data_IF_084479437541
#
_entry.id   IF_084479437541
#
_cell.length_a   1.000
_cell.length_b   1.000
_cell.length_c   1.000
_cell.angle_alpha   90.00
_cell.angle_beta   90.00
_cell.angle_gamma   90.00
#
_symmetry.space_group_name_H-M   'P 1'
#
loop_
_entity.id
_entity.type
_entity.pdbx_description
1 polymer ?
#
# COMPACT_ATOMS: atom_id res chain seq x y z
N UNK A 1 7.86 -13.36 -17.17
CA UNK A 1 6.46 -13.26 -16.76
C UNK A 1 5.50 -14.48 -17.96
N UNK A 2 5.78 -13.71 -19.56
CA UNK A 2 5.06 -14.04 -20.32
C UNK A 2 5.15 -15.71 -20.39
N UNK A 3 6.36 -16.28 -20.37
CA UNK A 3 6.83 -17.57 -20.30
C UNK A 3 6.59 -18.33 -19.01
N UNK A 4 6.32 -18.20 -17.70
CA UNK A 4 6.22 -18.57 -16.58
C UNK A 4 4.91 -17.95 -16.25
N UNK A 5 3.99 -18.48 -16.29
CA UNK A 5 2.46 -17.62 -15.97
C UNK A 5 2.05 -18.19 -15.01
N UNK A 6 2.89 -19.34 -14.19
CA UNK A 6 2.49 -20.03 -12.98
C UNK A 6 2.89 -19.13 -11.74
N UNK A 7 4.28 -18.09 -11.78
CA UNK A 7 4.86 -17.58 -10.88
C UNK A 7 3.99 -16.00 -10.96
N UNK A 8 3.11 -16.17 -10.02
CA UNK A 8 2.69 -14.53 -9.32
C UNK A 8 3.40 -14.06 -8.76
N UNK A 9 4.21 -14.09 -7.82
CA UNK A 9 5.31 -12.90 -7.30
C UNK A 9 6.93 -12.85 -7.52
N UNK A 10 7.24 -11.99 -8.46
CA UNK A 10 8.58 -11.62 -8.39
C UNK A 10 9.51 -10.68 -7.79
N UNK A 11 10.56 -11.11 -7.17
CA UNK A 11 10.95 -10.26 -6.53
C UNK A 11 12.56 -9.88 -7.18
N UNK A 12 12.78 -8.16 -7.03
CA UNK A 12 13.79 -7.79 -7.77
C UNK A 12 14.57 -6.72 -6.91
N UNK A 13 15.61 -7.48 -6.51
CA UNK A 13 16.69 -6.84 -5.38
C UNK A 13 17.84 -6.05 -6.07
N UNK A 14 17.45 -5.44 -7.33
CA UNK A 14 18.03 -4.94 -8.02
C UNK A 14 18.08 -3.38 -7.93
N UNK A 15 18.75 -2.18 -8.59
CA UNK A 15 18.40 -0.38 -8.46
C UNK A 15 19.52 0.04 -8.42
N UNK A 16 18.99 1.20 -8.72
CA UNK A 16 20.24 2.07 -9.70
C UNK A 16 20.49 3.16 -8.55
N UNK A 17 21.91 3.51 -8.58
CA UNK A 17 22.86 4.20 -7.58
C UNK A 17 22.20 5.48 -7.53
N UNK A 18 21.39 5.51 -8.79
CA UNK A 18 21.28 7.27 -8.96
C UNK A 18 19.67 7.76 -8.42
N UNK A 19 19.57 8.86 -7.97
CA UNK A 19 18.01 9.23 -7.08
C UNK A 19 16.94 8.90 -8.30
N UNK A 20 15.66 8.60 -8.04
CA UNK A 20 15.19 8.86 -8.99
C UNK A 20 14.40 10.45 -9.61
N UNK A 21 13.68 10.68 -9.85
CA UNK A 21 13.03 11.77 -10.68
C UNK A 21 11.69 12.53 -9.83
N UNK A 22 11.02 13.31 -9.80
CA UNK A 22 9.93 13.94 -9.06
C UNK A 22 8.82 14.05 -10.10
N UNK A 23 9.64 14.22 -11.61
CA UNK A 23 8.59 14.73 -12.39
C UNK A 23 8.04 13.36 -13.56
N UNK A 24 9.00 12.71 -13.19
CA UNK A 24 8.36 11.54 -13.86
C UNK A 24 8.88 9.87 -13.79
N UNK A 25 8.59 8.69 -13.72
CA UNK A 25 8.80 7.44 -13.58
C UNK A 25 10.04 7.34 -14.25
N UNK A 26 10.76 6.48 -14.17
CA UNK A 26 12.00 5.67 -14.72
C UNK A 26 11.22 4.69 -15.54
N UNK A 27 11.84 4.39 -16.82
CA UNK A 27 11.97 3.38 -17.85
C UNK A 27 11.58 1.70 -17.26
N UNK A 28 12.05 1.87 -16.62
CA UNK A 28 12.21 0.14 -15.84
C UNK A 28 11.07 0.35 -14.94
N UNK A 29 10.91 1.28 -14.38
CA UNK A 29 9.45 1.57 -13.20
C UNK A 29 8.43 0.98 -13.96
N UNK A 30 7.92 2.02 -15.23
CA UNK A 30 7.06 2.32 -15.99
C UNK A 30 7.29 0.38 -16.92
N UNK A 31 8.47 -0.19 -17.46
CA UNK A 31 7.75 -1.23 -17.70
C UNK A 31 7.38 -2.41 -16.82
N UNK A 32 7.53 -2.45 -15.06
CA UNK A 32 7.41 -3.48 -14.25
C UNK A 32 5.80 -2.95 -14.53
N UNK A 33 5.21 -1.36 -14.13
CA UNK A 33 4.16 -1.09 -13.84
C UNK A 33 3.45 -1.41 -14.88
N UNK A 34 3.62 -1.55 -16.28
CA UNK A 34 2.68 -2.44 -17.63
C UNK A 34 2.50 -3.50 -17.12
N UNK A 35 3.56 -4.39 -17.29
CA UNK A 35 3.87 -5.63 -16.76
C UNK A 35 2.65 -6.21 -15.74
N UNK A 36 2.58 -5.71 -14.39
CA UNK A 36 1.42 -5.64 -13.36
C UNK A 36 -0.01 -5.55 -14.30
N UNK A 37 0.23 -4.43 -14.60
CA UNK A 37 -1.32 -4.18 -15.53
C UNK A 37 -1.76 -5.26 -16.38
N UNK A 38 -0.77 -6.36 -17.27
CA UNK A 38 -1.24 -6.68 -18.55
C UNK A 38 -1.41 -8.65 -18.08
N UNK A 39 -0.81 -8.67 -16.57
CA UNK A 39 -0.35 -9.81 -15.97
C UNK A 39 -1.03 -9.68 -14.80
N UNK A 40 -1.63 -10.97 -14.55
CA UNK A 40 -1.58 -10.84 -12.90
C UNK A 40 -0.67 -11.48 -11.80
N UNK A 41 0.34 -10.56 -11.84
CA UNK A 41 1.32 -11.17 -11.16
C UNK A 41 2.38 -9.28 -10.43
N UNK A 42 2.57 -9.48 -9.30
CA UNK A 42 3.12 -8.44 -8.49
C UNK A 42 4.76 -8.67 -8.29
N UNK A 43 5.33 -7.48 -8.75
CA UNK A 43 6.54 -7.14 -8.17
C UNK A 43 6.86 -6.56 -6.70
N UNK A 44 8.01 -7.40 -6.40
CA UNK A 44 7.86 -6.85 -4.83
C UNK A 44 10.18 -6.16 -5.29
N UNK A 45 9.97 -5.23 -5.06
CA UNK A 45 11.02 -4.16 -5.45
C UNK A 45 11.89 -3.84 -4.06
N UNK A 46 13.23 -3.81 -4.24
CA UNK A 46 13.84 -3.53 -2.78
C UNK A 46 14.17 -1.63 -2.95
N UNK A 47 13.80 -1.13 -1.74
CA UNK A 47 14.04 -0.09 -1.78
C UNK A 47 15.29 1.09 -2.37
N UNK A 48 16.51 0.19 -2.19
CA UNK A 48 17.58 0.17 -2.79
C UNK A 48 18.47 1.09 -1.39
N UNK A 49 19.87 0.85 -1.91
CA UNK A 49 21.02 1.54 -0.20
C UNK A 49 21.86 2.90 -0.41
N UNK A 50 22.17 3.42 0.39
CA UNK A 50 23.18 4.61 0.07
C UNK A 50 24.31 4.12 0.40
N UNK A 51 25.14 4.74 0.00
CA UNK A 51 26.51 4.24 0.07
C UNK A 51 27.03 5.10 1.71
N UNK A 52 26.77 6.04 1.69
CA UNK A 52 26.91 6.69 3.02
C UNK A 52 26.04 7.17 4.06
N UNK A 53 25.80 6.87 5.07
CA UNK A 53 24.76 6.75 6.07
C UNK A 53 24.13 8.32 6.28
N UNK A 54 25.23 8.90 5.84
CA UNK A 54 24.86 10.54 6.62
C UNK A 54 24.16 11.04 5.37
N UNK A 55 24.40 10.61 4.06
CA UNK A 55 23.83 11.25 2.69
C UNK A 55 21.86 10.91 3.10
N UNK A 56 21.30 12.10 2.45
CA UNK A 56 20.05 11.96 2.44
C UNK A 56 19.78 11.89 1.29
N UNK A 57 19.45 10.68 0.42
CA UNK A 57 19.04 10.29 -0.81
C UNK A 57 17.86 9.61 -0.92
N UNK A 58 17.65 9.84 -2.38
CA UNK A 58 16.03 9.20 -2.60
C UNK A 58 16.26 7.56 -2.98
N UNK A 59 15.46 7.32 -3.27
CA UNK A 59 15.16 5.60 -3.58
C UNK A 59 15.66 5.91 -5.20
N UNK A 60 15.92 4.67 -5.74
CA UNK A 60 16.85 4.33 -7.33
C UNK A 60 15.51 3.33 -7.82
N UNK A 61 15.39 3.67 -9.19
CA UNK A 61 15.06 2.86 -10.15
C UNK A 61 15.43 1.70 -9.81
N UNK A 62 14.02 0.33 -10.49
CA UNK A 62 13.22 0.89 -9.97
C UNK A 62 12.12 0.80 -8.95
N UNK A 63 12.55 1.45 -8.17
CA UNK A 63 11.69 1.74 -6.69
C UNK A 63 10.30 2.30 -6.91
N UNK A 64 10.54 3.58 -7.91
CA UNK A 64 9.64 4.35 -8.47
C UNK A 64 8.40 3.70 -8.97
N UNK A 65 8.58 2.31 -9.16
CA UNK A 65 7.29 1.52 -9.80
C UNK A 65 6.25 1.84 -8.95
N UNK A 66 4.61 2.83 -9.43
CA UNK A 66 3.81 2.78 -8.32
C UNK A 66 2.54 1.37 -8.34
N UNK A 67 3.01 0.40 -9.16
CA UNK A 67 1.99 -0.92 -8.85
C UNK A 67 3.01 -1.72 -8.14
N UNK A 68 3.81 -2.00 -8.44
CA UNK A 68 5.22 -2.92 -7.59
C UNK A 68 4.98 -2.68 -6.15
N UNK A 69 5.17 -3.28 -5.08
CA UNK A 69 5.48 -3.57 -3.58
C UNK A 69 7.14 -2.66 -3.60
N UNK A 70 7.27 -1.97 -2.57
CA UNK A 70 8.44 -1.55 -2.76
C UNK A 70 8.47 -1.59 -1.29
N UNK A 71 10.04 -2.09 -0.43
CA UNK A 71 10.42 -2.74 0.54
C UNK A 71 11.44 -1.96 0.82
N UNK A 72 11.54 -1.22 2.14
CA UNK A 72 13.07 -0.73 2.76
C UNK A 72 13.01 -1.69 3.69
N UNK A 73 14.21 -0.91 4.22
CA UNK A 73 14.62 -1.81 5.48
C UNK A 73 14.92 -1.40 6.81
N UNK A 74 14.78 -1.96 8.22
CA UNK A 74 14.28 -1.64 8.94
C UNK A 74 15.35 -2.39 10.23
N UNK A 75 15.93 -2.10 11.04
CA UNK A 75 16.88 -3.09 12.62
C UNK A 75 15.72 -3.55 13.15
N UNK A 76 15.98 -4.14 14.10
CA UNK A 76 15.65 -5.55 15.01
C UNK A 76 14.27 -4.86 15.95
N UNK A 77 14.91 -3.68 15.83
CA UNK A 77 13.71 -2.60 16.87
C UNK A 77 12.47 -1.92 16.23
N UNK A 78 12.53 -2.32 14.67
CA UNK A 78 11.66 -1.65 13.36
C UNK A 78 12.08 0.15 13.58
N UNK A 79 13.25 -0.04 13.39
CA UNK A 79 13.80 1.82 13.52
C UNK A 79 14.65 1.51 11.49
N UNK A 80 14.15 2.60 10.73
CA UNK A 80 14.89 2.59 9.89
C UNK A 80 16.74 2.02 9.38
N UNK A 81 16.45 1.72 8.57
CA UNK A 81 17.85 0.67 8.44
C UNK A 81 18.98 2.39 8.19
N UNK A 82 19.99 2.83 8.37
CA UNK A 82 21.13 3.73 8.68
C UNK A 82 21.48 3.98 6.95
N UNK A 83 21.19 2.92 6.13
CA UNK A 83 21.53 2.89 4.69
C UNK A 83 20.47 2.92 3.88
N UNK A 84 18.98 2.50 4.61
CA UNK A 84 18.05 3.13 3.80
C UNK A 84 17.70 4.66 2.91
N UNK A 85 17.21 4.40 2.08
CA UNK A 85 16.92 5.83 1.20
C UNK A 85 15.67 5.86 1.33
N UNK A 86 15.15 7.53 1.27
CA UNK A 86 14.14 8.08 1.39
C UNK A 86 13.22 8.09 -0.24
N UNK A 87 11.89 7.75 0.29
CA UNK A 87 10.78 7.85 -0.66
C UNK A 87 10.39 9.08 -1.20
N UNK A 88 9.07 8.90 -1.24
CA UNK A 88 7.83 9.91 -2.24
C UNK A 88 8.27 9.80 -3.29
N UNK A 89 7.52 9.27 -4.78
CA UNK A 89 7.57 9.22 -5.83
C UNK A 89 6.75 10.30 -6.65
N UNK A 90 7.17 10.88 -7.63
CA UNK A 90 5.85 12.53 -7.75
C UNK A 90 5.88 12.96 -6.78
N UNK A 91 6.29 13.28 -5.83
CA UNK A 91 6.16 14.57 -4.91
C UNK A 91 4.66 13.86 -4.04
N UNK A 92 4.33 12.88 -4.32
CA UNK A 92 2.82 12.19 -3.88
C UNK A 92 2.69 11.10 -3.03
N UNK A 93 3.33 10.19 -3.98
CA UNK A 93 3.43 8.56 -4.33
C UNK A 93 3.80 7.97 -2.42
N UNK A 94 3.35 7.25 -2.12
CA UNK A 94 3.95 6.93 -0.75
C UNK A 94 4.74 5.82 -1.24
N UNK A 95 6.08 5.86 -1.32
CA UNK A 95 7.35 5.00 -1.44
C UNK A 95 7.91 5.04 -0.55
N UNK A 96 8.74 3.90 0.16
CA UNK A 96 8.37 2.64 0.00
C UNK A 96 7.41 2.71 0.99
N UNK A 97 6.50 1.43 -0.16
CA UNK A 97 5.18 0.97 0.48
C UNK A 97 5.14 0.57 1.68
N UNK A 98 6.78 -0.83 2.31
CA UNK A 98 6.38 -0.73 3.41
C UNK A 98 7.86 -1.19 4.15
N UNK A 99 7.75 -1.71 5.28
CA UNK A 99 9.28 -2.43 5.53
C UNK A 99 9.31 -3.35 5.95
N UNK A 100 10.49 -4.09 5.72
CA UNK A 100 10.85 -5.31 6.71
C UNK A 100 12.31 -5.28 7.29
N UNK A 101 12.36 -6.00 8.37
CA UNK A 101 14.06 -6.68 8.95
C UNK A 101 15.02 -6.84 7.76
N UNK A 102 15.94 -6.06 7.83
CA UNK A 102 17.23 -5.86 6.82
C UNK A 102 18.25 -5.84 7.32
N UNK A 103 18.11 -6.02 8.48
CA UNK A 103 19.53 -5.70 9.53
C UNK A 103 20.34 -4.27 9.48
N UNK A 104 21.47 -4.16 10.34
CA UNK A 104 21.85 -2.39 10.12
C UNK A 104 22.98 -2.98 10.62
N UNK A 105 24.07 -1.55 11.44
CA UNK A 105 25.09 -2.03 12.23
C UNK A 105 25.13 -3.00 13.08
N UNK A 106 25.95 -3.79 12.91
CA UNK A 106 26.02 -4.80 14.33
C UNK A 106 24.62 -5.99 13.60
N UNK A 107 23.85 -5.74 13.26
CA UNK A 107 22.59 -6.79 12.89
C UNK A 107 22.74 -7.24 11.46
N UNK A 108 22.90 -9.01 11.59
CA UNK A 108 22.95 -9.06 10.14
C UNK A 108 21.54 -9.90 9.49
N UNK A 109 21.94 -10.57 8.49
CA UNK A 109 20.86 -11.92 8.08
C UNK A 109 22.07 -13.06 7.77
N UNK A 110 21.82 -14.38 7.93
CA UNK A 110 22.59 -15.11 7.70
C UNK A 110 21.86 -15.51 6.29
N UNK A 111 22.76 -15.53 5.42
CA UNK A 111 22.50 -15.80 4.02
C UNK A 111 23.32 -17.08 3.53
N UNK A 112 22.28 -17.88 2.67
CA UNK A 112 23.43 -19.05 2.36
C UNK A 112 24.28 -18.64 0.83
N UNK A 113 25.09 -19.17 0.60
CA UNK A 113 25.96 -19.09 -0.65
C UNK A 113 26.46 -20.24 -1.33
N UNK A 114 26.81 -20.50 -2.10
CA UNK A 114 27.76 -21.37 -2.60
C UNK A 114 28.93 -21.96 -1.90
N UNK A 115 29.04 -21.11 -1.30
CA UNK A 115 30.68 -21.25 -0.45
C UNK A 115 30.25 -21.77 1.01
N UNK A 116 28.91 -21.62 1.76
CA UNK A 116 28.80 -21.91 2.88
C UNK A 116 27.58 -20.36 3.11
N UNK A 117 27.90 -20.58 4.50
CA UNK A 117 26.67 -19.55 5.27
C UNK A 117 27.24 -17.97 5.56
N UNK A 118 26.98 -17.05 5.27
CA UNK A 118 27.50 -15.69 4.93
C UNK A 118 26.53 -14.85 5.92
N UNK A 119 27.08 -13.35 6.56
CA UNK A 119 26.01 -12.55 6.86
C UNK A 119 26.39 -10.95 6.11
N UNK A 120 24.89 -10.83 6.27
CA UNK A 120 24.50 -9.83 4.68
C UNK A 120 23.27 -9.16 5.70
N UNK A 121 23.89 -7.72 4.96
CA UNK A 121 22.47 -6.57 5.41
C UNK A 121 22.22 -5.78 4.18
N UNK A 122 21.05 -5.24 4.36
CA UNK A 122 20.49 -4.54 2.88
C UNK A 122 18.83 -4.79 2.43
N UNK A 123 18.73 -3.71 1.67
CA UNK A 123 17.37 -3.67 1.57
C UNK A 123 16.65 -5.08 0.57
N UNK A 124 17.63 -5.60 0.26
CA UNK A 124 17.86 -6.60 -1.01
C UNK A 124 17.36 -7.95 -0.21
N UNK A 125 17.86 -8.11 1.12
CA UNK A 125 17.53 -8.89 2.27
C UNK A 125 16.19 -8.57 2.78
N UNK A 126 15.86 -7.69 3.04
CA UNK A 126 14.24 -7.18 3.29
C UNK A 126 13.25 -7.64 2.80
N UNK A 127 13.26 -7.17 1.28
CA UNK A 127 12.45 -7.76 -0.17
C UNK A 127 11.87 -8.92 -0.11
N UNK A 128 12.85 -9.76 0.23
CA UNK A 128 12.50 -11.57 -0.22
C UNK A 128 11.30 -12.21 1.36
N UNK A 129 11.67 -11.29 2.35
CA UNK A 129 10.53 -11.68 3.22
C UNK A 129 9.32 -11.83 3.14
N UNK A 130 8.90 -10.22 2.22
CA UNK A 130 7.67 -9.88 1.93
C UNK A 130 6.99 -10.69 0.06
N UNK A 131 7.83 -10.58 -0.05
CA UNK A 131 7.79 -11.80 -1.31
C UNK A 131 7.40 -13.47 -0.99
N UNK A 132 8.28 -13.67 -0.05
CA UNK A 132 7.52 -14.97 0.71
C UNK A 132 6.34 -14.75 1.21
N UNK A 133 5.50 -13.77 1.99
CA UNK A 133 4.46 -13.60 2.39
C UNK A 133 3.85 -13.42 1.25
N UNK A 134 3.60 -12.93 0.04
CA UNK A 134 2.95 -12.56 -1.10
C UNK A 134 2.52 -14.06 -1.57
N UNK A 135 3.37 -14.51 -1.70
CA UNK A 135 3.56 -15.75 -2.43
C UNK A 135 2.46 -17.35 -1.17
N UNK A 136 3.19 -17.05 -0.35
CA UNK A 136 1.76 -17.68 0.41
C UNK A 136 0.37 -17.17 0.86
N UNK A 137 0.17 -15.88 0.88
CA UNK A 137 -1.47 -15.12 0.42
C UNK A 137 -1.67 -15.78 -0.94
N UNK A 138 -1.51 -15.37 -1.68
CA UNK A 138 -1.41 -15.86 -3.09
C UNK A 138 -1.56 -17.18 -3.70
N UNK A 139 -0.62 -18.01 -3.35
CA UNK A 139 -0.12 -19.37 -4.17
C UNK A 139 -0.74 -20.42 -3.26
N UNK A 140 -0.93 -20.09 -1.95
CA UNK A 140 -1.37 -21.32 -0.84
C UNK A 140 -3.25 -20.82 -0.58
N UNK A 141 -3.15 -19.64 -0.46
CA UNK A 141 -4.48 -18.47 -0.03
C UNK A 141 -5.66 -18.42 -0.96
N UNK A 142 -4.90 -18.40 -2.30
CA UNK A 142 -5.73 -18.61 -3.19
C UNK A 142 -6.48 -16.87 -3.13
N UNK A 143 -5.92 -16.01 -2.48
CA UNK A 143 -6.18 -14.27 -2.72
C UNK A 143 -5.92 -13.77 -3.78
N UNK A 144 -6.11 -12.76 -4.64
CA UNK A 144 -5.97 -11.90 -5.70
C UNK A 144 -4.81 -11.08 -5.18
N UNK A 145 -3.90 -10.68 -5.99
CA UNK A 145 -2.58 -9.42 -5.53
C UNK A 145 -3.15 -8.64 -5.00
N UNK A 146 -4.34 -8.03 -5.14
CA UNK A 146 -4.99 -6.39 -5.04
C UNK A 146 -5.53 -7.21 -3.01
N UNK A 147 -6.08 -8.27 -3.05
CA UNK A 147 -6.06 -8.70 -1.83
C UNK A 147 -4.57 -9.02 -0.53
N UNK A 148 -3.75 -9.49 -1.74
CA UNK A 148 -2.86 -9.85 -1.12
C UNK A 148 -1.61 -8.29 -0.38
N UNK A 149 -1.56 -7.77 -1.27
CA UNK A 149 -0.91 -6.31 -1.10
C UNK A 149 -1.79 -5.50 -0.06
N UNK A 150 -3.25 -5.34 -0.07
CA UNK A 150 -4.05 -4.69 0.84
C UNK A 150 -3.83 -5.29 2.05
N UNK A 151 -3.87 -6.72 1.97
CA UNK A 151 -3.46 -6.93 3.67
C UNK A 151 -1.73 -7.07 4.30
N UNK A 152 -1.12 -7.03 3.03
CA UNK A 152 0.48 -6.65 3.61
C UNK A 152 0.50 -5.37 3.83
N UNK A 153 0.20 -4.21 3.44
CA UNK A 153 -0.07 -2.63 3.96
C UNK A 153 -0.99 -2.76 5.30
N UNK A 154 -1.95 -2.91 5.25
CA UNK A 154 -2.97 -3.17 6.34
C UNK A 154 -2.38 -3.46 7.82
N UNK A 155 -1.45 -4.47 7.55
CA UNK A 155 -0.64 -5.20 8.48
C UNK A 155 0.61 -4.26 9.15
N UNK A 156 0.90 -3.42 8.04
CA UNK A 156 2.26 -2.77 8.54
C UNK A 156 1.79 -1.92 9.96
N UNK A 157 2.67 -1.77 10.66
CA UNK A 157 2.33 -1.02 12.49
C UNK A 157 3.30 0.39 11.67
N UNK A 158 2.51 1.23 12.03
CA UNK A 158 3.53 2.81 12.26
C UNK A 158 3.11 3.59 11.65
N UNK A 159 2.39 3.68 10.94
CA UNK A 159 1.93 4.37 9.60
C UNK A 159 1.16 5.61 9.99
N UNK A 160 0.08 5.21 11.60
CA UNK A 160 -0.59 6.32 12.18
C UNK A 160 0.18 6.87 12.64
N UNK A 161 1.69 7.20 13.06
CA UNK A 161 2.58 7.72 13.44
C UNK A 161 3.05 9.28 12.64
N UNK A 162 2.63 10.00 13.37
CA UNK A 162 3.53 11.52 12.65
C UNK A 162 4.85 11.50 12.60
N UNK A 163 5.61 10.97 12.14
CA UNK A 163 7.04 10.20 12.19
C UNK A 163 7.76 11.03 10.98
N UNK A 164 8.61 11.97 11.21
CA UNK A 164 9.46 12.53 10.32
C UNK A 164 10.33 11.29 9.46
N UNK A 165 10.00 9.76 9.50
CA UNK A 165 10.47 8.92 9.39
C UNK A 165 9.72 8.49 8.20
N UNK A 166 8.33 8.84 7.59
CA UNK A 166 7.43 8.37 6.91
C UNK A 166 8.02 7.91 5.49
N UNK A 167 8.30 9.05 4.88
CA UNK A 167 9.74 9.12 3.56
C UNK A 167 10.67 7.61 3.64
N UNK A 168 10.91 6.93 4.97
CA UNK A 168 11.53 5.82 4.94
C UNK A 168 10.90 4.66 5.19
N UNK A 169 9.54 4.85 5.64
CA UNK A 169 9.20 3.87 6.57
C UNK A 169 8.00 3.35 5.54
N UNK A 170 7.57 4.29 4.61
CA UNK A 170 6.10 4.11 4.16
C UNK A 170 4.85 4.28 4.98
N UNK A 171 3.88 2.90 4.89
CA UNK A 171 2.86 2.57 5.62
C UNK A 171 3.20 1.77 6.95
N UNK A 172 4.49 1.32 7.43
CA UNK A 172 5.17 1.22 8.40
C UNK A 172 6.21 -0.63 8.14
N UNK A 173 6.03 -1.05 9.19
CA UNK A 173 7.42 -2.60 9.38
C UNK A 173 5.55 -3.80 9.28
N UNK A 174 5.98 -4.89 8.58
CA UNK A 174 5.33 -6.02 7.89
C UNK A 174 5.50 -6.67 9.61
N UNK A 175 4.99 -7.34 10.03
CA UNK A 175 5.20 -8.45 11.20
C UNK A 175 5.93 -9.58 10.34
N UNK A 176 6.36 -10.29 11.66
CA UNK A 176 7.54 -11.53 10.96
C UNK A 176 6.63 -12.98 10.62
N UNK A 177 5.51 -13.32 11.31
CA UNK A 177 4.64 -14.11 11.58
C UNK A 177 3.57 -13.87 10.63
N UNK A 178 3.48 -14.94 9.17
CA UNK A 178 2.43 -14.80 8.48
C UNK A 178 0.70 -14.95 8.89
N UNK A 179 0.53 -15.21 9.88
CA UNK A 179 -0.53 -15.28 11.02
C UNK A 179 -0.98 -13.93 11.20
N UNK A 180 -0.14 -12.71 11.65
CA UNK A 180 -0.23 -11.88 12.48
C UNK A 180 -0.64 -10.75 10.79
N UNK A 181 -0.12 -11.21 9.28
CA UNK A 181 -0.73 -10.45 8.59
C UNK A 181 -1.66 -10.76 8.19
N UNK A 182 -2.29 -11.79 8.41
CA UNK A 182 -4.21 -12.29 7.89
C UNK A 182 -4.84 -12.31 9.06
N UNK A 183 -4.56 -12.75 10.39
CA UNK A 183 -5.47 -12.86 11.43
C UNK A 183 -5.64 -11.50 11.78
N UNK A 184 -6.70 -11.39 12.43
CA UNK A 184 -6.98 -9.78 13.63
C UNK A 184 -6.04 -10.10 14.57
N UNK A 185 -6.09 -9.24 15.60
CA UNK A 185 -5.93 -9.68 17.36
C UNK A 185 -7.10 -10.09 17.94
N UNK A 186 -6.94 -10.24 19.26
CA UNK A 186 -8.18 -10.91 19.74
C UNK A 186 -9.73 -10.28 19.99
N UNK A 187 -9.54 -9.16 19.47
CA UNK A 187 -10.52 -8.16 19.65
C UNK A 187 -10.82 -7.61 18.20
N UNK A 188 -9.97 -8.29 17.05
CA UNK A 188 -10.51 -7.16 15.75
C UNK A 188 -10.82 -8.14 14.79
N UNK A 189 -11.72 -7.83 13.91
CA UNK A 189 -12.78 -8.59 12.56
C UNK A 189 -11.79 -8.35 11.71
N UNK A 190 -10.94 -8.82 10.67
CA UNK A 190 -10.80 -8.29 9.48
C UNK A 190 -11.61 -8.97 8.38
N UNK A 191 -11.90 -8.17 7.37
CA UNK A 191 -12.83 -8.53 5.70
C UNK A 191 -12.05 -8.47 4.96
N UNK A 192 -12.21 -8.88 3.97
CA UNK A 192 -12.03 -8.48 3.02
C UNK A 192 -12.56 -8.94 1.53
N UNK A 193 -12.78 -8.02 0.62
CA UNK A 193 -13.57 -7.87 -0.69
C UNK A 193 -12.64 -7.77 -1.52
N UNK A 194 -13.11 -8.16 -2.74
CA UNK A 194 -12.70 -8.21 -4.30
C UNK A 194 -13.37 -8.63 -4.74
N UNK A 195 -13.31 -7.36 -5.90
CA UNK A 195 -14.18 -7.03 -7.58
C UNK A 195 -13.50 -6.89 -8.53
N UNK A 196 -14.48 -6.34 -9.54
CA UNK A 196 -14.42 -5.46 -10.72
C UNK A 196 -14.67 -4.18 -10.56
N UNK A 197 -14.45 -3.15 -10.82
CA UNK A 197 -14.39 -2.09 -11.55
C UNK A 197 -14.54 -1.41 -12.67
N UNK A 198 -15.88 -1.13 -13.13
CA UNK A 198 -16.05 -0.78 -14.39
C UNK A 198 -15.84 0.61 -14.14
N UNK A 199 -15.47 1.81 -15.06
CA UNK A 199 -15.20 2.96 -15.67
C UNK A 199 -17.11 3.84 -14.97
N UNK A 200 -16.97 5.07 -13.98
CA UNK A 200 -18.04 5.81 -13.68
C UNK A 200 -19.19 5.02 -13.21
N UNK A 201 -18.66 3.47 -12.78
CA UNK A 201 -19.74 3.20 -11.36
C UNK A 201 -19.36 3.61 -10.04
N UNK A 202 -20.23 3.18 -9.25
CA UNK A 202 -20.23 3.71 -7.69
C UNK A 202 -20.24 1.57 -7.31
N UNK A 203 -19.55 1.19 -6.73
CA UNK A 203 -20.21 0.04 -5.88
C UNK A 203 -20.05 0.22 -4.23
N UNK A 204 -21.80 -0.45 -3.73
CA UNK A 204 -21.37 -0.68 -2.19
C UNK A 204 -21.47 -1.84 -1.76
N UNK A 205 -20.93 -1.83 -0.27
CA UNK A 205 -20.66 -3.24 0.06
C UNK A 205 -21.10 -2.81 1.14
N UNK A 206 -21.58 -3.87 1.82
CA UNK A 206 -22.32 -4.28 3.15
C UNK A 206 -21.24 -5.26 3.98
N UNK A 207 -21.01 -4.77 5.05
CA UNK A 207 -20.20 -5.22 6.08
C UNK A 207 -21.08 -5.50 7.67
N UNK A 208 -21.07 -6.38 7.70
CA UNK A 208 -21.37 -7.09 9.19
C UNK A 208 -20.79 -6.53 10.72
N UNK A 209 -20.57 -5.69 10.81
CA UNK A 209 -20.15 -5.35 11.91
C UNK A 209 -20.40 -5.39 13.08
N UNK A 210 -19.69 -6.03 13.88
CA UNK A 210 -20.76 -6.57 15.03
C UNK A 210 -21.35 -5.26 16.06
N UNK A 211 -22.19 -5.14 16.93
CA UNK A 211 -23.06 -4.28 17.61
C UNK A 211 -23.09 -4.90 18.90
N UNK A 212 -22.32 -3.48 19.99
CA UNK A 212 -22.39 -4.23 21.62
C UNK A 212 -23.52 -3.07 22.19
N UNK A 213 -24.42 -2.86 22.69
CA UNK A 213 -24.99 -2.29 23.29
C UNK A 213 -25.42 -1.42 22.01
N UNK A 214 -25.93 -1.27 21.43
CA UNK A 214 -26.25 -0.08 20.28
C UNK A 214 -25.06 0.40 19.71
N UNK A 215 -23.42 0.15 20.37
CA UNK A 215 -22.53 0.86 19.62
C UNK A 215 -21.77 -0.32 18.90
N UNK A 216 -20.72 0.96 18.04
CA UNK A 216 -19.88 0.48 16.81
C UNK A 216 -18.48 0.10 17.76
N UNK A 217 -17.62 -0.83 17.04
CA UNK A 217 -16.05 -0.50 17.85
C UNK A 217 -15.48 0.40 17.62
N UNK A 218 -14.54 0.77 18.71
CA UNK A 218 -13.96 2.03 18.57
C UNK A 218 -12.86 2.67 17.32
N UNK A 219 -12.67 1.67 16.69
CA UNK A 219 -11.65 1.58 15.66
C UNK A 219 -11.92 0.61 14.24
N UNK A 220 -11.78 1.54 13.64
CA UNK A 220 -12.27 0.76 11.86
C UNK A 220 -10.71 1.32 11.20
N UNK A 221 -10.78 0.66 10.90
CA UNK A 221 -9.76 0.65 9.30
C UNK A 221 -10.15 -0.28 7.75
N UNK A 222 -9.49 0.47 6.59
CA UNK A 222 -10.11 0.22 5.47
C UNK A 222 -8.57 0.24 4.12
N UNK A 223 -8.20 -0.76 3.89
CA UNK A 223 -6.85 -0.34 2.66
C UNK A 223 -7.41 -0.92 1.65
N UNK A 224 -7.62 -0.05 0.56
CA UNK A 224 -7.68 -0.36 -0.64
C UNK A 224 -6.51 -0.34 -1.51
N UNK A 225 -6.36 -1.68 -2.56
CA UNK A 225 -5.30 -1.51 -3.36
C UNK A 225 -5.47 -2.22 -4.61
N UNK A 226 -5.41 -1.39 -5.76
CA UNK A 226 -5.43 -1.64 -7.37
C UNK A 226 -4.27 -1.70 -8.04
N UNK A 227 -4.42 -2.36 -9.72
CA UNK A 227 -3.36 -2.08 -10.13
C UNK A 227 -3.72 -0.87 -11.73
N UNK A 228 -3.89 0.41 -11.59
CA UNK A 228 -4.09 0.60 -12.68
C UNK A 228 -3.22 1.11 -13.88
N UNK A 229 -3.61 1.02 -15.26
CA UNK A 229 -2.90 1.40 -15.94
C UNK A 229 -2.01 2.85 -15.68
N UNK A 230 -0.86 2.88 -16.09
CA UNK A 230 0.12 3.95 -16.26
C UNK A 230 0.74 4.59 -17.21
N UNK A 231 0.86 5.41 -17.63
CA UNK A 231 1.59 6.30 -19.17
C UNK A 231 2.65 7.07 -18.99
N UNK A 232 3.24 6.94 -18.79
CA UNK A 232 4.95 7.63 -18.96
C UNK A 232 4.79 8.87 -19.30
N UNK A 233 4.57 9.14 -20.40
CA UNK A 233 4.42 9.91 -20.95
C UNK A 233 3.44 11.52 -20.53
N UNK A 234 3.06 11.17 -19.39
CA UNK A 234 1.88 11.92 -18.54
C UNK A 234 2.23 12.83 -17.32
N UNK A 235 4.11 12.33 -17.01
CA UNK A 235 4.51 13.20 -16.26
C UNK A 235 3.79 12.50 -14.99
N UNK A 236 3.43 13.71 -14.03
CA UNK A 236 2.80 13.29 -12.63
C UNK A 236 1.34 13.12 -12.25
N UNK A 237 0.94 12.93 -14.18
CA UNK A 237 -0.17 12.05 -14.09
C UNK A 237 -0.43 11.04 -14.59
N UNK A 238 0.81 10.06 -13.85
CA UNK A 238 1.12 8.78 -14.78
C UNK A 238 -0.23 7.89 -14.24
N UNK A 239 -1.06 7.95 -13.30
CA UNK A 239 -2.31 6.33 -13.25
C UNK A 239 -2.93 6.94 -14.00
N UNK A 240 -3.93 6.19 -14.58
CA UNK A 240 -4.41 6.21 -15.80
C UNK A 240 -6.07 6.23 -14.71
N UNK A 241 -6.27 5.40 -13.40
CA UNK A 241 -7.71 5.64 -12.68
C UNK A 241 -8.22 5.18 -11.24
N UNK A 242 -8.70 6.34 -10.83
CA UNK A 242 -8.65 6.42 -9.49
C UNK A 242 -9.85 6.10 -9.05
N UNK A 243 -10.20 5.01 -7.76
CA UNK A 243 -10.90 4.73 -6.58
C UNK A 243 -10.83 5.57 -5.58
N UNK A 244 -11.66 6.08 -5.39
CA UNK A 244 -12.46 7.12 -4.67
C UNK A 244 -13.07 5.47 -3.46
N UNK A 245 -12.43 5.92 -2.00
CA UNK A 245 -12.70 5.29 -1.13
C UNK A 245 -13.52 5.45 0.07
N UNK A 246 -14.54 5.48 0.14
CA UNK A 246 -15.33 5.50 1.47
C UNK A 246 -15.55 4.76 2.38
N UNK A 247 -15.37 4.31 4.04
CA UNK A 247 -15.57 3.44 4.64
C UNK A 247 -16.24 3.86 5.69
N UNK A 248 -17.16 3.36 6.53
CA UNK A 248 -18.33 3.79 7.44
C UNK A 248 -19.12 3.47 7.79
N UNK A 249 -19.98 4.00 8.93
CA UNK A 249 -22.36 3.78 9.04
C UNK A 249 -22.50 3.79 7.90
N UNK A 250 -23.18 2.65 7.72
CA UNK A 250 -24.72 3.03 6.72
C UNK A 250 -25.59 4.15 7.20
N UNK A 251 -25.85 4.90 6.42
CA UNK A 251 -26.94 5.98 6.74
C UNK A 251 -28.01 5.70 5.93
N UNK A 252 -28.95 6.73 6.11
CA UNK A 252 -30.11 6.44 5.25
C UNK A 252 -29.96 6.78 3.79
N UNK A 253 -29.11 7.71 3.53
CA UNK A 253 -29.24 7.88 2.02
C UNK A 253 -27.47 7.44 1.11
N UNK A 254 -26.32 7.34 1.93
CA UNK A 254 -25.23 7.50 2.16
C UNK A 254 -24.51 6.98 3.19
N UNK A 255 -22.70 6.19 3.06
CA UNK A 255 -21.86 6.04 4.34
C UNK A 255 -21.21 7.28 5.09
N UNK A 256 -21.56 7.55 6.49
CA UNK A 256 -20.84 8.39 6.92
C UNK A 256 -19.56 7.85 7.30
N UNK A 257 -18.55 8.16 6.26
CA UNK A 257 -17.29 7.68 6.22
C UNK A 257 -16.46 8.32 7.83
N UNK A 258 -16.17 7.50 8.14
CA UNK A 258 -14.69 8.08 9.19
C UNK A 258 -13.61 9.03 9.26
N UNK A 259 -13.62 9.29 7.93
CA UNK A 259 -12.82 10.26 7.70
C UNK A 259 -13.08 10.79 6.26
N UNK A 260 -12.70 11.38 5.93
CA UNK A 260 -12.99 12.51 4.77
C UNK A 260 -11.75 12.07 3.57
N UNK A 261 -11.54 11.18 3.04
CA UNK A 261 -10.69 10.80 1.91
C UNK A 261 -11.20 11.06 0.71
N UNK A 262 -12.26 12.11 0.59
CA UNK A 262 -13.28 11.98 -0.95
C UNK A 262 -13.16 13.44 -1.36
N UNK A 263 -13.12 14.06 -2.35
CA UNK A 263 -13.31 15.69 -2.37
C UNK A 263 -14.61 15.70 -2.73
N UNK A 264 -15.87 16.14 -2.00
CA UNK A 264 -17.15 15.86 -2.06
C UNK A 264 -17.84 17.41 -1.95
N UNK A 265 -16.90 18.12 -1.29
CA UNK A 265 -17.75 19.45 -0.72
C UNK A 265 -17.45 20.62 -2.11
N UNK A 266 -18.37 21.48 -1.98
CA UNK A 266 -17.92 23.65 -2.65
C UNK A 266 -16.31 23.57 -1.78
N UNK A 267 -16.40 23.55 -0.42
CA UNK A 267 -14.60 23.72 0.18
C UNK A 267 -13.69 23.16 0.12
N UNK A 268 -14.13 22.01 -1.00
CA UNK A 268 -12.83 20.85 -1.05
C UNK A 268 -12.57 21.13 -2.44
N UNK A 269 -13.86 21.71 -3.60
CA UNK A 269 -13.27 22.22 -5.28
C UNK A 269 -12.62 23.05 -5.06
N UNK A 270 -12.39 24.23 -4.09
CA UNK A 270 -11.68 25.37 -3.93
C UNK A 270 -9.69 24.60 -3.88
N UNK A 271 -9.52 23.65 -3.34
CA UNK A 271 -8.12 22.77 -2.76
C UNK A 271 -7.29 22.78 -4.44
N UNK A 272 -6.44 23.08 -4.32
CA UNK A 272 -5.16 22.99 -5.38
C UNK A 272 -5.17 21.57 -5.32
N UNK A 273 -4.29 21.26 -6.15
CA UNK A 273 -4.33 19.61 -7.19
C UNK A 273 -3.32 19.55 -6.19
N UNK A 274 -1.98 20.35 -5.61
CA UNK A 274 -0.78 19.17 -4.67
C UNK A 274 -1.78 18.85 -3.53
N UNK A 275 -2.37 19.88 -3.10
CA UNK A 275 -3.05 19.59 -1.64
C UNK A 275 -4.21 18.33 -1.86
N UNK A 276 -5.17 18.43 -2.94
CA UNK A 276 -5.94 17.37 -2.82
C UNK A 276 -5.46 15.50 -3.66
N UNK A 277 -3.88 15.70 -3.97
CA UNK A 277 -3.11 14.63 -3.83
C UNK A 277 -2.50 14.02 -2.58
N UNK A 278 -1.92 15.34 -1.60
CA UNK A 278 -1.77 14.98 -0.50
C UNK A 278 -3.00 14.28 0.65
N UNK A 279 -3.91 15.04 0.81
CA UNK A 279 -4.91 14.93 1.65
C UNK A 279 -6.12 13.88 1.18
N UNK A 280 -6.29 13.56 -0.03
CA UNK A 280 -7.03 12.75 -0.87
C UNK A 280 -6.64 11.59 -1.37
N UNK A 281 -5.27 11.71 -1.09
CA UNK A 281 -4.40 10.61 -1.83
C UNK A 281 -5.10 10.37 -3.53
N UNK A 282 -5.50 11.73 -3.91
CA UNK A 282 -6.07 11.43 -5.09
C UNK A 282 -5.27 10.54 -6.47
N UNK A 283 -5.51 10.25 -7.15
CA UNK A 283 -4.68 9.22 -8.29
C UNK A 283 -3.97 8.14 -7.61
N UNK A 284 -4.06 8.42 -6.30
CA UNK A 284 -2.84 6.72 -5.96
C UNK A 284 -3.50 5.32 -5.89
N UNK A 285 -3.27 4.40 -6.61
CA UNK A 285 -2.97 2.95 -6.12
C UNK A 285 -3.68 2.13 -4.64
N UNK A 286 -3.04 2.97 -3.50
CA UNK A 286 -3.31 2.06 -2.17
C UNK A 286 -4.13 3.27 -1.42
N UNK A 287 -5.26 3.25 -1.31
CA UNK A 287 -6.32 4.08 -0.34
C UNK A 287 -6.13 3.62 1.01
N UNK A 288 -5.89 4.25 1.96
CA UNK A 288 -6.30 4.06 3.50
C UNK A 288 -7.25 5.19 3.62
N UNK A 289 -8.23 4.03 4.34
CA UNK A 289 -9.33 4.81 5.49
C UNK A 289 -9.29 4.19 6.58
N UNK A 290 -8.27 5.25 7.90
CA UNK A 290 -8.37 5.03 9.06
C UNK A 290 -8.58 5.78 10.35
N UNK A 291 -9.20 5.44 11.34
CA UNK A 291 -9.34 5.89 12.56
C UNK A 291 -8.52 6.72 13.19
N UNK A 292 -8.64 7.98 13.49
CA UNK A 292 -7.85 8.19 14.65
C UNK A 292 -7.99 7.67 16.02
N UNK A 293 -6.70 7.39 16.72
CA UNK A 293 -6.77 6.59 17.73
C UNK A 293 -6.67 7.84 18.72
N UNK A 294 -7.81 8.04 19.85
CA UNK A 294 -7.75 9.17 20.78
C UNK A 294 -8.16 8.43 22.43
N UNK A 295 -7.21 8.67 23.24
CA UNK A 295 -7.34 8.18 24.54
C UNK A 295 -8.89 8.59 25.04
N UNK A 296 -9.38 9.27 24.89
CA UNK A 296 -11.01 9.63 24.93
C UNK A 296 -12.18 9.28 24.36
N UNK A 297 -11.71 8.58 23.08
CA UNK A 297 -12.29 8.34 22.20
C UNK A 297 -14.26 6.96 22.78
N UNK A 298 -14.66 7.68 22.10
CA UNK A 298 -16.08 7.12 22.64
C UNK A 298 -16.51 6.15 21.43
N UNK A 299 -17.10 5.16 21.80
CA UNK A 299 -18.08 4.03 20.47
C UNK A 299 -19.10 4.60 20.06
N UNK A 300 -18.73 4.76 18.51
CA UNK A 300 -19.92 4.92 17.95
C UNK A 300 -21.06 4.25 17.99
N UNK A 301 -22.50 5.37 18.14
CA UNK A 301 -23.81 5.52 18.29
C UNK A 301 -24.19 3.97 17.16
N UNK A 302 -24.40 2.80 16.76
CA UNK A 302 -25.53 2.41 15.21
C UNK A 302 -26.52 3.23 15.06
N UNK A 303 -26.69 2.60 13.73
CA UNK A 303 -27.84 4.00 12.95
C UNK A 303 -28.86 2.30 12.73
N UNK A 304 -29.97 3.08 11.91
CA UNK A 304 -31.27 2.07 11.39
C UNK A 304 -30.88 0.63 10.86
N UNK A 305 -30.01 0.65 10.45
CA UNK A 305 -29.57 -0.91 9.64
C UNK A 305 -28.58 -1.28 10.38
N UNK A 306 -27.70 -1.01 11.73
CA UNK A 306 -26.49 -1.20 11.88
C UNK A 306 -25.81 -2.24 10.96
N UNK A 307 -25.34 -1.48 10.06
CA UNK A 307 -24.31 -2.21 9.20
C UNK A 307 -22.79 -0.85 9.06
N UNK A 308 -22.18 -1.31 8.27
CA UNK A 308 -21.27 -0.59 7.75
C UNK A 308 -21.48 -0.77 6.63
N UNK A 309 -20.68 0.35 5.61
CA UNK A 309 -20.45 0.13 3.85
C UNK A 309 -18.87 0.56 3.88
N UNK A 310 -18.75 -0.07 2.65
CA UNK A 310 -17.70 0.46 1.89
C UNK A 310 -18.43 1.27 0.40
N UNK A 311 -17.80 2.10 0.05
CA UNK A 311 -18.52 2.69 -1.29
C UNK A 311 -16.90 2.98 -2.29
N UNK A 312 -16.71 2.77 -3.38
CA UNK A 312 -15.78 2.98 -4.17
C UNK A 312 -16.56 3.40 -5.55
N UNK A 313 -16.02 4.62 -5.57
CA UNK A 313 -16.47 5.00 -6.78
C UNK A 313 -15.23 5.31 -7.90
N UNK A 314 -15.42 4.84 -9.18
CA UNK A 314 -14.23 4.82 -9.74
C UNK A 314 -14.29 5.94 -10.92
N UNK A 315 -13.52 6.65 -11.51
CA UNK A 315 -13.13 7.85 -12.50
C UNK A 315 -11.90 7.19 -13.40
N UNK A 316 -11.77 7.88 -14.60
CA UNK A 316 -10.67 7.67 -15.29
C UNK A 316 -10.53 8.85 -16.06
N UNK A 317 -9.04 9.11 -16.30
CA UNK A 317 -8.69 10.12 -17.02
C UNK A 317 -8.35 9.99 -18.30
N UNK A 318 -7.67 9.40 -18.95
CA UNK A 318 -7.17 8.78 -20.40
C UNK A 318 -8.19 7.81 -21.25
N UNK A 319 -8.31 6.93 -20.82
CA UNK A 319 -8.64 5.52 -21.54
C UNK A 319 -9.80 4.66 -20.54
N UNK A 320 -10.73 4.52 -20.86
CA UNK A 320 -11.39 3.54 -20.47
C UNK A 320 -11.18 2.14 -19.71
N UNK A 321 -11.02 2.00 -19.01
CA UNK A 321 -10.67 0.64 -17.73
C UNK A 321 -12.33 -0.19 -18.02
N UNK A 322 -11.52 -1.52 -18.88
CA UNK A 322 -13.00 -2.58 -18.22
C UNK A 322 -12.15 -3.64 -17.81
N UNK A 323 -12.99 -3.49 -16.07
CA UNK A 323 -13.25 -4.23 -15.54
C UNK A 323 -11.59 -4.57 -14.70
N UNK A 324 -11.05 -3.62 -14.05
CA UNK A 324 -9.77 -2.58 -13.09
C UNK A 324 -10.67 -3.65 -11.53
N UNK A 325 -9.71 -4.89 -11.31
CA UNK A 325 -9.46 -5.85 -10.25
C UNK A 325 -8.98 -4.59 -9.44
N UNK A 326 -9.59 -4.94 -8.10
CA UNK A 326 -9.38 -4.21 -6.64
C UNK A 326 -9.53 -5.30 -5.69
N UNK A 327 -9.19 -4.52 -4.46
CA UNK A 327 -8.58 -5.60 -3.49
C UNK A 327 -9.13 -4.60 -1.85
N UNK A 328 -9.68 -4.80 -0.58
CA UNK A 328 -10.02 -3.73 0.35
C UNK A 328 -10.18 -4.99 1.64
#
# INVERSE_FOLDING_TARGET
VKENKDIHVWNISLGSKFEISQNYISPEAAALDEIQYENNVIFVVAGTNKKNSKEIVRIGAPADSINSLVVNAVDKNGDKASYARKGKVLSFFVKPDVCAFGGDTNEYINVCTPTGLDIQRGTSFAAPWISRKLSYLIDKMNLSREVAKALIIDSAVGWNKTNKDEEYLGYGVVPTKISDVMLGQKDEIKFYIEGNANSYYTYTYNLPVPVVNEKFPFYAKAVLCYFPKCTRSQGVDYTNTELDLQFGRMGVKDIRSINRNTQGGELDRATNEATARELYRKWDNVKIVVDEIKDTKVPRKSFNSNLWGIKLTNKERLERDRGLKFGV
#
